data_IF_928824962972
#
_entry.id   IF_928824962972
#
_cell.length_a   1.000
_cell.length_b   1.000
_cell.length_c   1.000
_cell.angle_alpha   90.00
_cell.angle_beta   90.00
_cell.angle_gamma   90.00
#
_symmetry.space_group_name_H-M   'P 1'
#
loop_
_entity.id
_entity.type
_entity.pdbx_description
1 polymer ?
#
# COMPACT_ATOMS: atom_id res chain seq x y z
N UNK A 1 20.17 -1.09 -29.55
CA UNK A 1 19.24 -0.37 -29.35
C UNK A 1 18.17 -1.19 -30.10
N UNK A 2 16.94 -1.22 -29.10
CA UNK A 2 15.46 -2.11 -29.76
C UNK A 2 14.60 -0.89 -30.57
N UNK A 3 14.64 -0.58 -31.95
CA UNK A 3 13.94 0.05 -32.20
C UNK A 3 12.17 -0.66 -31.83
N UNK A 4 11.62 0.56 -31.52
CA UNK A 4 10.41 -0.17 -31.35
C UNK A 4 9.05 -0.24 -32.85
N UNK A 5 9.31 -1.73 -33.14
CA UNK A 5 8.53 -2.08 -33.48
C UNK A 5 7.17 -1.72 -33.60
N UNK A 6 6.99 -0.69 -34.48
CA UNK A 6 5.45 -0.24 -34.58
C UNK A 6 5.01 -1.30 -35.08
N UNK A 7 4.01 -1.72 -34.90
CA UNK A 7 3.01 -2.43 -35.82
C UNK A 7 1.84 -1.60 -36.65
N UNK A 8 1.94 -1.49 -37.85
CA UNK A 8 1.65 -0.72 -38.96
C UNK A 8 -0.64 -0.77 -38.58
N UNK A 9 -0.64 -2.39 -38.05
CA UNK A 9 -2.10 -2.27 -38.38
C UNK A 9 -2.27 -1.89 -36.66
N UNK A 10 -1.60 -2.03 -35.72
CA UNK A 10 -2.16 -1.39 -34.25
C UNK A 10 -2.53 -2.37 -33.59
N UNK A 11 -2.79 -3.42 -33.68
CA UNK A 11 -3.84 -4.54 -32.97
C UNK A 11 -2.59 -5.13 -31.76
N UNK A 12 -1.27 -5.12 -32.26
CA UNK A 12 -0.35 -5.70 -31.05
C UNK A 12 -0.02 -4.69 -30.00
N UNK A 13 0.20 -3.07 -30.50
CA UNK A 13 -0.47 -2.30 -29.43
C UNK A 13 -1.66 -2.51 -28.70
N UNK A 14 -2.70 -2.46 -29.39
CA UNK A 14 -3.91 -2.31 -28.64
C UNK A 14 -4.07 -3.94 -27.37
N UNK A 15 -3.50 -4.70 -28.09
CA UNK A 15 -3.46 -6.31 -27.12
C UNK A 15 -2.56 -5.98 -25.57
N UNK A 16 -1.55 -5.14 -26.19
CA UNK A 16 -0.08 -4.60 -25.12
C UNK A 16 -0.53 -4.04 -24.12
N UNK A 17 -1.60 -3.17 -24.71
CA UNK A 17 -2.33 -2.24 -23.85
C UNK A 17 -3.47 -2.37 -22.39
N UNK A 18 -4.20 -3.52 -23.29
CA UNK A 18 -5.17 -4.57 -22.43
C UNK A 18 -4.71 -5.70 -21.79
N UNK A 19 -3.73 -6.17 -21.80
CA UNK A 19 -2.79 -6.91 -21.23
C UNK A 19 -1.99 -6.44 -20.15
N UNK A 20 -1.45 -5.27 -20.28
CA UNK A 20 -0.87 -4.18 -18.86
C UNK A 20 -1.59 -3.53 -18.04
N UNK A 21 -2.85 -3.29 -18.71
CA UNK A 21 -4.23 -3.26 -18.01
C UNK A 21 -4.50 -3.98 -16.98
N UNK A 22 -3.98 -5.55 -17.01
CA UNK A 22 -4.48 -6.21 -15.89
C UNK A 22 -3.49 -6.89 -15.25
N UNK A 23 -2.52 -6.27 -15.36
CA UNK A 23 -1.38 -6.15 -14.65
C UNK A 23 -1.52 -5.87 -12.92
N UNK A 24 -1.71 -6.10 -12.02
CA UNK A 24 -2.21 -5.13 -11.02
C UNK A 24 -1.15 -4.68 -10.73
N UNK A 25 -1.39 -3.44 -10.66
CA UNK A 25 -0.21 -1.90 -10.28
C UNK A 25 0.16 -2.82 -8.86
N UNK A 26 1.57 -2.51 -9.04
CA UNK A 26 2.35 -3.10 -7.37
C UNK A 26 1.49 -1.91 -6.48
N UNK A 27 0.36 -1.84 -5.81
CA UNK A 27 -0.19 -0.96 -4.69
C UNK A 27 1.03 -0.26 -3.86
N UNK A 28 1.21 0.02 -4.21
CA UNK A 28 2.51 0.78 -3.44
C UNK A 28 1.23 1.05 -1.90
N UNK A 29 3.01 0.73 -0.83
CA UNK A 29 2.17 0.29 0.37
C UNK A 29 1.62 1.26 0.85
N UNK A 30 0.27 1.65 1.14
CA UNK A 30 -0.39 2.88 2.10
C UNK A 30 0.58 2.66 3.08
N UNK A 31 0.92 3.66 3.38
CA UNK A 31 1.62 3.63 5.05
C UNK A 31 0.47 3.78 5.90
N UNK A 32 0.00 2.84 6.52
CA UNK A 32 -1.07 3.35 7.24
C UNK A 32 -1.29 3.49 8.79
N UNK A 33 -1.09 4.76 9.08
CA UNK A 33 -0.93 5.05 10.14
C UNK A 33 -1.97 4.22 11.43
N UNK A 34 -2.87 3.59 11.49
CA UNK A 34 -3.68 2.55 11.90
C UNK A 34 -2.99 2.11 12.84
N UNK A 35 -2.00 1.51 12.39
CA UNK A 35 -0.89 0.41 13.18
C UNK A 35 -0.42 1.31 14.47
N UNK A 36 0.82 2.78 14.12
CA UNK A 36 1.28 3.13 15.16
C UNK A 36 -0.02 3.42 16.03
N UNK A 37 -1.28 4.38 15.51
CA UNK A 37 -2.00 5.35 16.65
C UNK A 37 -2.62 4.10 17.89
N UNK A 38 -2.93 2.82 17.14
CA UNK A 38 -3.31 1.54 18.00
C UNK A 38 -2.20 1.26 19.29
N UNK A 39 -1.05 1.26 18.88
CA UNK A 39 0.38 1.13 19.62
C UNK A 39 0.30 2.19 20.55
N UNK A 40 0.02 3.54 20.05
CA UNK A 40 -0.06 4.54 21.34
C UNK A 40 -1.07 4.72 22.03
N UNK A 41 -2.43 4.05 21.45
CA UNK A 41 -3.53 4.22 22.10
C UNK A 41 -3.41 3.31 23.72
N UNK A 42 -2.86 2.01 23.23
CA UNK A 42 -2.97 0.96 23.84
C UNK A 42 -1.82 1.29 25.11
N UNK A 43 -0.47 2.00 24.91
CA UNK A 43 0.20 2.46 25.61
C UNK A 43 -0.40 3.40 26.77
N UNK A 44 -0.59 4.01 26.23
CA UNK A 44 -1.48 5.01 27.43
C UNK A 44 -2.38 4.35 28.50
N UNK A 45 -3.13 3.81 27.95
CA UNK A 45 -4.07 2.48 28.71
C UNK A 45 -2.90 1.85 29.67
N UNK A 46 -1.88 1.34 29.33
CA UNK A 46 -1.49 0.80 30.37
C UNK A 46 -0.58 1.77 31.29
N UNK A 47 0.00 2.36 30.99
CA UNK A 47 0.18 3.46 31.97
C UNK A 47 -0.90 4.15 32.70
N UNK A 48 -1.94 4.74 32.37
CA UNK A 48 -3.11 4.65 33.09
C UNK A 48 -3.63 3.67 34.03
N UNK A 49 -3.15 2.30 33.76
CA UNK A 49 -3.68 1.11 34.32
C UNK A 49 -2.71 0.95 36.15
N UNK A 50 -1.01 1.47 35.39
CA UNK A 50 0.06 1.12 36.31
C UNK A 50 -0.25 2.78 37.17
N UNK A 51 -0.90 3.55 36.52
CA UNK A 51 -0.51 4.77 37.58
C UNK A 51 -2.10 4.69 38.95
N UNK A 52 -3.10 4.15 38.17
CA UNK A 52 -4.32 3.78 38.99
C UNK A 52 -3.87 2.73 40.37
N UNK A 53 -2.99 1.22 39.79
CA UNK A 53 -3.07 0.89 40.80
C UNK A 53 -1.44 1.24 42.08
N UNK A 54 -0.77 2.41 41.12
CA UNK A 54 -0.12 2.64 42.63
C UNK A 54 -0.67 3.83 43.30
N UNK A 55 -1.82 4.18 43.16
CA UNK A 55 -2.40 5.58 43.61
C UNK A 55 -3.49 4.71 44.29
N UNK A 56 -3.91 3.79 44.23
CA UNK A 56 -4.77 3.07 45.22
C UNK A 56 -3.97 1.80 46.35
#
# INVERSE_FOLDING_TARGET
MSEPQIDPAGNTQQFKAFAQRQEPEPVAPQRSYLVPAIAVVAAVIVVAVVVFLLLR
#
